data_IF_327284476250
#
_entry.id   IF_327284476250
#
_cell.length_a   1.000
_cell.length_b   1.000
_cell.length_c   1.000
_cell.angle_alpha   90.00
_cell.angle_beta   90.00
_cell.angle_gamma   90.00
#
_symmetry.space_group_name_H-M   'P 1'
#
loop_
_entity.id
_entity.type
_entity.pdbx_description
1 polymer ?
#
# COMPACT_ATOMS: atom_id res chain seq x y z
N UNK A 1 52.18 75.28 4.73
CA UNK A 1 50.73 75.79 4.83
C UNK A 1 50.35 75.42 2.70
N UNK A 2 51.27 76.80 1.99
CA UNK A 2 50.23 76.16 0.63
C UNK A 2 50.56 75.02 0.04
N UNK A 3 51.77 73.79 0.26
CA UNK A 3 51.45 72.65 -0.63
C UNK A 3 50.51 71.77 0.06
N UNK A 4 50.24 71.88 1.61
CA UNK A 4 48.59 70.88 1.92
C UNK A 4 47.75 71.13 0.68
N UNK A 5 47.30 72.28 0.81
CA UNK A 5 46.25 73.00 0.09
C UNK A 5 46.13 72.89 -1.60
N UNK A 6 47.66 72.59 -1.84
CA UNK A 6 47.57 71.91 -3.59
C UNK A 6 47.20 70.49 -3.26
N UNK A 7 48.23 69.80 -2.54
CA UNK A 7 47.63 68.12 -2.40
C UNK A 7 46.46 67.78 -2.32
N UNK A 8 45.33 69.00 -0.82
CA UNK A 8 43.75 68.30 -1.35
C UNK A 8 43.36 68.75 -2.16
N UNK A 9 43.34 69.70 -2.69
CA UNK A 9 43.12 70.11 -4.45
C UNK A 9 43.32 69.32 -5.62
N UNK A 10 44.39 68.26 -5.61
CA UNK A 10 44.90 67.56 -6.59
C UNK A 10 44.27 66.47 -5.89
N UNK A 11 44.09 65.85 -4.52
CA UNK A 11 43.48 64.62 -4.00
C UNK A 11 41.38 64.66 -4.60
N UNK A 12 41.47 65.73 -4.53
CA UNK A 12 39.85 66.20 -4.73
C UNK A 12 39.85 66.33 -5.86
N UNK A 13 40.76 66.72 -7.20
CA UNK A 13 40.27 66.04 -8.21
C UNK A 13 40.72 64.45 -8.78
N UNK A 14 41.45 63.97 -7.78
CA UNK A 14 41.25 62.67 -8.81
C UNK A 14 40.45 61.87 -8.49
N UNK A 15 40.08 62.13 -7.16
CA UNK A 15 38.73 61.56 -6.43
C UNK A 15 37.54 61.63 -7.56
N UNK A 16 37.03 62.85 -7.98
CA UNK A 16 36.39 63.39 -8.78
C UNK A 16 36.34 62.72 -10.31
N UNK A 17 37.65 62.59 -11.01
CA UNK A 17 37.66 62.25 -11.81
C UNK A 17 37.64 60.27 -11.86
N UNK A 18 38.25 59.90 -10.75
CA UNK A 18 37.99 58.66 -10.22
C UNK A 18 36.13 58.16 -10.11
N UNK A 19 35.49 59.24 -9.55
CA UNK A 19 34.28 58.95 -9.41
C UNK A 19 33.51 59.00 -10.84
N UNK A 20 33.73 60.02 -11.29
CA UNK A 20 33.62 60.10 -13.05
C UNK A 20 34.17 58.89 -13.52
N UNK A 21 35.58 58.15 -13.87
CA UNK A 21 35.72 56.82 -14.45
C UNK A 21 34.74 55.83 -13.63
N UNK A 22 34.43 55.91 -12.97
CA UNK A 22 33.78 54.64 -12.11
C UNK A 22 32.21 55.19 -12.72
N UNK A 23 31.36 55.99 -13.00
CA UNK A 23 30.10 56.20 -13.78
C UNK A 23 30.25 55.82 -15.06
N UNK A 24 31.41 56.02 -15.72
CA UNK A 24 31.52 55.60 -17.51
C UNK A 24 31.70 54.71 -17.46
N UNK A 25 32.51 53.91 -16.40
CA UNK A 25 32.65 52.07 -16.74
C UNK A 25 31.29 51.24 -16.37
N UNK A 26 30.34 51.80 -15.52
CA UNK A 26 28.96 51.65 -15.36
C UNK A 26 28.44 51.48 -16.39
N UNK A 27 28.31 52.49 -16.98
CA UNK A 27 27.53 52.73 -18.27
C UNK A 27 28.18 52.13 -19.36
N UNK A 28 29.42 51.24 -19.80
CA UNK A 28 29.96 50.50 -20.44
C UNK A 28 30.00 48.90 -20.70
N UNK A 29 29.06 48.45 -19.55
CA UNK A 29 29.27 47.26 -19.29
C UNK A 29 27.96 46.93 -20.04
N UNK A 30 27.51 46.40 -21.25
CA UNK A 30 26.43 46.25 -21.74
C UNK A 30 25.86 44.66 -21.18
N UNK A 31 26.71 43.65 -20.67
CA UNK A 31 26.42 42.55 -20.05
C UNK A 31 26.10 42.57 -18.47
N UNK A 32 26.33 43.62 -18.05
CA UNK A 32 25.81 43.27 -16.82
C UNK A 32 24.20 43.74 -16.29
N UNK A 33 23.93 42.37 -15.80
CA UNK A 33 22.18 42.44 -15.53
C UNK A 33 21.76 43.61 -14.82
N UNK A 34 20.77 43.63 -15.58
CA UNK A 34 19.52 45.15 -14.63
C UNK A 34 19.41 44.27 -13.36
N UNK A 35 20.04 45.33 -11.72
CA UNK A 35 19.55 44.95 -10.88
C UNK A 35 18.02 44.47 -10.52
N UNK A 36 17.24 44.94 -11.43
CA UNK A 36 15.92 44.55 -11.33
C UNK A 36 15.47 43.20 -12.07
N UNK A 37 16.13 43.16 -13.06
CA UNK A 37 15.37 41.99 -13.61
C UNK A 37 16.60 40.40 -12.98
N UNK A 38 17.67 40.70 -12.27
CA UNK A 38 17.87 39.62 -11.61
C UNK A 38 17.48 40.07 -10.28
N UNK A 39 16.32 40.43 -9.57
CA UNK A 39 15.60 40.41 -8.51
C UNK A 39 14.47 39.01 -8.82
N UNK A 40 13.67 40.21 -9.96
CA UNK A 40 12.65 39.18 -10.69
C UNK A 40 12.91 37.43 -11.01
N UNK A 41 14.05 37.69 -11.59
CA UNK A 41 15.16 36.33 -11.69
C UNK A 41 14.58 35.52 -10.58
N UNK A 42 15.04 36.23 -9.55
CA UNK A 42 15.90 35.23 -8.10
C UNK A 42 14.07 34.89 -7.69
N UNK A 43 12.85 36.01 -7.83
CA UNK A 43 12.21 35.78 -7.50
C UNK A 43 11.16 33.99 -8.12
N UNK A 44 11.25 34.33 -9.23
CA UNK A 44 11.23 33.67 -10.12
C UNK A 44 11.68 32.45 -9.93
N UNK A 45 12.43 32.07 -9.50
CA UNK A 45 13.19 30.74 -8.91
C UNK A 45 13.12 30.54 -7.80
N UNK A 46 12.76 31.41 -6.84
CA UNK A 46 11.93 31.05 -5.51
C UNK A 46 11.10 30.55 -5.27
N UNK A 47 9.93 30.97 -6.19
CA UNK A 47 8.75 30.37 -6.50
C UNK A 47 8.91 29.01 -7.33
N UNK A 48 9.29 29.12 -8.19
CA UNK A 48 9.60 27.37 -8.97
C UNK A 48 10.13 26.71 -7.98
N UNK A 49 11.28 26.45 -7.18
CA UNK A 49 11.56 25.79 -5.86
C UNK A 49 10.65 25.48 -4.80
N UNK A 50 9.53 26.19 -4.16
CA UNK A 50 8.69 26.05 -3.35
C UNK A 50 7.51 25.26 -4.04
N UNK A 51 7.43 25.34 -5.42
CA UNK A 51 6.08 25.02 -6.42
C UNK A 51 6.65 23.30 -6.42
N UNK A 52 7.93 23.35 -6.83
CA UNK A 52 8.95 22.05 -6.99
C UNK A 52 8.66 21.07 -5.66
N UNK A 53 9.01 21.69 -4.83
CA UNK A 53 9.28 21.29 -3.47
C UNK A 53 7.98 20.42 -2.47
N UNK A 54 6.32 21.22 -3.18
CA UNK A 54 5.79 21.10 -2.70
C UNK A 54 5.17 19.69 -3.84
N UNK A 55 5.40 20.37 -4.63
CA UNK A 55 4.98 18.31 -6.15
C UNK A 55 5.94 17.55 -5.17
N UNK A 56 7.11 17.43 -5.25
CA UNK A 56 7.84 16.38 -4.56
C UNK A 56 7.26 15.99 -3.12
N UNK A 57 6.53 16.46 -2.24
CA UNK A 57 5.78 16.31 -1.07
C UNK A 57 4.29 15.28 -1.90
N UNK A 58 3.69 16.00 -2.53
CA UNK A 58 2.90 15.39 -3.02
C UNK A 58 2.93 14.01 -3.81
N UNK A 59 3.77 14.23 -4.20
CA UNK A 59 4.26 12.81 -4.83
C UNK A 59 4.68 11.36 -4.06
N UNK A 60 5.72 12.29 -3.05
CA UNK A 60 6.03 11.31 -1.93
C UNK A 60 4.90 10.62 -1.13
N UNK A 61 3.27 11.45 -1.14
CA UNK A 61 2.75 11.05 0.04
C UNK A 61 1.71 9.97 -1.47
N UNK A 62 1.37 10.59 -2.46
CA UNK A 62 0.92 9.60 -3.30
C UNK A 62 1.35 8.42 -3.53
N UNK A 63 2.57 7.83 -3.85
CA UNK A 63 3.48 6.47 -3.22
C UNK A 63 3.49 6.22 -2.31
N UNK A 64 3.85 6.39 -1.38
CA UNK A 64 2.81 5.77 0.01
C UNK A 64 2.04 5.29 0.25
N UNK A 65 0.76 6.14 -0.02
CA UNK A 65 -0.45 5.93 0.07
C UNK A 65 -0.94 4.62 -1.48
N UNK A 66 0.25 4.57 -2.23
CA UNK A 66 -0.28 3.91 -3.41
C UNK A 66 0.72 2.14 -2.85
N UNK A 67 1.45 2.91 -2.03
CA UNK A 67 2.19 1.72 -1.60
C UNK A 67 1.64 0.52 -0.61
N UNK A 68 0.69 1.39 0.08
CA UNK A 68 0.33 0.88 0.81
C UNK A 68 -1.15 0.18 0.71
N UNK A 69 -1.84 0.76 -0.35
CA UNK A 69 -2.71 0.27 -1.21
C UNK A 69 -2.33 -1.15 -1.87
N UNK A 70 -1.45 -1.31 -2.73
CA UNK A 70 -0.81 -2.52 -2.80
C UNK A 70 -0.66 -3.66 -2.36
N UNK A 71 0.24 -3.29 -1.35
CA UNK A 71 0.34 -3.95 -0.22
C UNK A 71 -0.85 -4.77 0.58
N UNK A 72 -2.06 -3.83 0.87
CA UNK A 72 -3.17 -4.51 1.15
C UNK A 72 -4.03 -4.91 0.25
N UNK A 73 -3.92 -4.89 -0.99
CA UNK A 73 -4.14 -5.51 -2.04
C UNK A 73 -3.82 -7.23 -2.54
N UNK A 74 -2.21 -6.69 -2.53
CA UNK A 74 -1.40 -8.22 -2.13
C UNK A 74 -1.47 -9.27 -0.84
N UNK A 75 -1.93 -8.23 0.11
CA UNK A 75 -2.74 -9.22 1.17
C UNK A 75 -3.80 -10.09 1.12
N UNK A 76 -4.61 -9.33 0.73
CA UNK A 76 -5.93 -9.87 -0.08
C UNK A 76 -6.37 -10.76 -0.97
N UNK A 77 -5.43 -11.00 -1.95
CA UNK A 77 -5.25 -11.32 -2.72
C UNK A 77 -4.65 -13.15 -2.16
N UNK A 78 -3.73 -12.67 -1.51
CA UNK A 78 -2.99 -14.41 -0.68
C UNK A 78 -3.99 -14.74 0.15
N UNK A 79 -4.50 -13.69 1.23
CA UNK A 79 -5.81 -14.64 1.83
C UNK A 79 -7.08 -15.43 1.27
N UNK A 80 -7.48 -14.68 0.00
CA UNK A 80 -8.63 -15.61 -0.99
C UNK A 80 -7.90 -16.94 -1.40
N UNK A 81 -6.99 -17.01 -1.75
CA UNK A 81 -6.06 -18.10 -2.54
C UNK A 81 -5.95 -18.65 -1.53
N UNK A 82 -5.56 -19.17 0.20
CA UNK A 82 -5.71 -19.85 1.19
C UNK A 82 -6.83 -20.58 1.02
N UNK A 83 -7.86 -19.40 1.34
CA UNK A 83 -9.37 -19.81 1.32
C UNK A 83 -9.75 -20.54 0.35
N UNK A 84 -9.28 -20.33 -1.35
CA UNK A 84 -9.62 -20.95 -2.20
C UNK A 84 -8.92 -22.44 -1.88
N UNK A 85 -7.37 -22.67 -1.63
CA UNK A 85 -7.29 -23.89 -1.50
C UNK A 85 -7.68 -24.53 -0.20
N UNK A 86 -8.49 -24.24 0.67
CA UNK A 86 -8.89 -24.61 1.82
C UNK A 86 -10.17 -25.25 1.46
N UNK A 87 -11.21 -24.26 0.56
CA UNK A 87 -12.27 -24.82 0.11
C UNK A 87 -12.26 -25.88 -0.72
N UNK A 88 -11.19 -26.24 -1.94
CA UNK A 88 -11.27 -27.33 -2.43
C UNK A 88 -10.81 -28.62 -1.90
N UNK A 89 -9.46 -28.52 -0.77
CA UNK A 89 -9.51 -29.26 -0.30
C UNK A 89 -10.48 -30.36 0.53
N UNK A 90 -11.55 -29.62 1.03
CA UNK A 90 -13.30 -29.50 1.61
C UNK A 90 -13.67 -30.20 0.61
N UNK A 91 -13.98 -29.89 -0.20
CA UNK A 91 -14.63 -30.47 -1.34
C UNK A 91 -14.34 -31.86 -1.72
N UNK A 92 -13.02 -31.86 -2.09
CA UNK A 92 -12.28 -33.27 -2.38
C UNK A 92 -12.73 -34.03 -1.36
N UNK A 93 -12.90 -33.67 -0.14
CA UNK A 93 -12.80 -34.88 1.15
C UNK A 93 -14.07 -35.09 1.20
N UNK A 94 -15.30 -34.11 0.90
CA UNK A 94 -16.69 -34.28 0.60
C UNK A 94 -16.86 -35.15 -0.35
N UNK A 95 -16.23 -35.01 -1.29
CA UNK A 95 -16.18 -36.29 -2.57
C UNK A 95 -15.92 -37.48 -2.11
N UNK A 96 -15.13 -37.96 -1.80
CA UNK A 96 -14.18 -39.02 -0.74
C UNK A 96 -14.81 -39.59 -0.32
N UNK A 97 -15.87 -38.73 0.93
CA UNK A 97 -16.99 -39.35 1.94
C UNK A 97 -18.09 -39.84 1.21
N UNK A 98 -18.38 -39.24 0.00
CA UNK A 98 -19.68 -39.82 -0.72
C UNK A 98 -19.47 -41.17 -1.44
N UNK A 99 -18.12 -40.61 -2.17
CA UNK A 99 -17.71 -42.05 -2.53
C UNK A 99 -18.08 -43.19 -1.80
N UNK A 100 -17.04 -43.05 -0.66
CA UNK A 100 -17.52 -43.75 0.37
C UNK A 100 -18.33 -44.55 0.82
N UNK A 101 -19.62 -43.13 1.38
CA UNK A 101 -20.75 -43.95 1.74
C UNK A 101 -21.65 -44.83 0.70
N UNK A 102 -21.17 -44.27 -0.68
CA UNK A 102 -22.34 -44.80 -2.09
C UNK A 102 -21.58 -46.74 -1.97
N UNK A 103 -20.53 -46.79 -1.95
CA UNK A 103 -20.12 -48.44 -1.74
C UNK A 103 -20.46 -48.93 -0.63
N UNK A 104 -20.57 -48.19 0.73
CA UNK A 104 -20.86 -49.06 1.64
C UNK A 104 -22.30 -49.47 1.72
N UNK A 105 -23.55 -48.29 1.25
CA UNK A 105 -24.51 -48.47 0.96
C UNK A 105 -24.83 -49.66 -0.61
N UNK A 106 -23.78 -49.48 -1.23
CA UNK A 106 -23.96 -51.20 -2.33
C UNK A 106 -23.62 -52.51 -1.41
N UNK A 107 -22.65 -52.46 -0.59
CA UNK A 107 -22.26 -53.45 -0.07
C UNK A 107 -23.14 -53.80 0.72
N UNK A 108 -24.05 -52.78 1.56
CA UNK A 108 -24.82 -53.37 2.83
C UNK A 108 -26.45 -53.94 1.76
N UNK A 109 -27.16 -53.33 0.38
CA UNK A 109 -27.89 -53.64 -0.33
C UNK A 109 -27.39 -55.32 -0.61
N UNK A 110 -26.12 -55.40 -1.12
CA UNK A 110 -25.96 -56.92 -1.32
C UNK A 110 -25.73 -57.76 -0.21
N UNK A 111 -25.53 -57.26 0.92
CA UNK A 111 -25.78 -58.32 1.84
C UNK A 111 -26.94 -58.40 2.12
N UNK A 112 -27.74 -57.67 2.50
CA UNK A 112 -29.02 -57.83 2.61
C UNK A 112 -29.63 -58.73 1.57
N UNK A 113 -29.61 -58.78 -0.07
CA UNK A 113 -30.01 -59.49 -0.79
C UNK A 113 -29.70 -60.75 -0.95
N UNK A 114 -28.42 -60.96 -0.19
CA UNK A 114 -27.81 -62.22 0.33
C UNK A 114 -28.79 -63.09 1.31
N UNK A 115 -29.13 -62.22 2.09
CA UNK A 115 -29.63 -62.79 3.00
C UNK A 115 -29.06 -62.97 4.46
N UNK A 116 -27.55 -62.50 4.22
CA UNK A 116 -26.78 -62.52 5.04
C UNK A 116 -26.58 -61.02 5.94
N UNK A 117 -26.75 -60.69 6.53
CA UNK A 117 -27.31 -59.75 7.92
C UNK A 117 -25.74 -59.66 8.04
N UNK A 118 -25.00 -59.12 7.26
CA UNK A 118 -24.08 -59.32 8.40
C UNK A 118 -23.44 -57.75 9.45
N UNK A 119 -23.62 -58.03 10.30
CA UNK A 119 -22.97 -57.10 11.40
C UNK A 119 -21.64 -56.22 11.29
N UNK A 120 -20.74 -56.73 10.46
CA UNK A 120 -19.63 -55.92 10.37
C UNK A 120 -20.16 -54.78 9.37
N UNK A 121 -21.24 -54.98 8.53
CA UNK A 121 -21.36 -54.25 7.18
C UNK A 121 -21.95 -53.30 7.67
N UNK A 122 -22.45 -53.43 8.49
CA UNK A 122 -23.52 -52.44 9.32
C UNK A 122 -22.96 -51.21 10.34
N UNK A 123 -21.63 -52.36 10.98
CA UNK A 123 -20.66 -51.34 11.70
C UNK A 123 -19.84 -50.66 10.69
N UNK A 124 -19.24 -51.15 9.64
CA UNK A 124 -18.35 -50.60 8.40
C UNK A 124 -19.64 -48.96 8.41
N UNK A 125 -20.58 -49.21 7.69
CA UNK A 125 -21.61 -48.25 7.52
C UNK A 125 -21.99 -47.13 8.39
N UNK A 126 -22.28 -47.57 9.99
CA UNK A 126 -22.09 -46.54 10.80
C UNK A 126 -20.68 -45.63 11.04
N UNK A 127 -19.87 -46.66 10.93
CA UNK A 127 -18.61 -45.49 11.15
C UNK A 127 -18.24 -45.04 10.00
N UNK A 128 -18.71 -45.14 8.64
CA UNK A 128 -18.67 -44.21 7.91
C UNK A 128 -19.46 -42.68 7.69
N UNK A 129 -20.49 -43.30 8.22
CA UNK A 129 -21.37 -41.81 8.88
C UNK A 129 -21.12 -41.24 9.85
N UNK A 130 -20.49 -41.63 10.86
CA UNK A 130 -20.03 -41.34 11.63
C UNK A 130 -18.72 -40.07 11.37
N UNK A 131 -18.31 -40.61 10.68
CA UNK A 131 -16.80 -39.82 9.97
C UNK A 131 -17.81 -38.63 9.13
N UNK A 132 -18.50 -39.39 8.38
CA UNK A 132 -19.20 -38.52 7.20
C UNK A 132 -19.80 -37.25 8.28
N UNK A 133 -20.53 -37.06 9.42
CA UNK A 133 -21.21 -36.42 10.43
C UNK A 133 -20.11 -35.36 10.96
N UNK A 134 -18.88 -36.20 11.19
CA UNK A 134 -17.34 -35.18 11.66
C UNK A 134 -17.11 -34.40 11.05
N UNK A 135 -17.01 -34.99 9.27
CA UNK A 135 -16.38 -34.17 8.44
C UNK A 135 -17.13 -32.77 8.82
N UNK A 136 -18.72 -33.16 8.33
CA UNK A 136 -19.43 -32.16 8.35
C UNK A 136 -19.43 -31.10 9.32
N UNK A 137 -19.20 -31.29 10.77
CA UNK A 137 -19.17 -30.47 11.60
C UNK A 137 -18.14 -29.54 12.04
N UNK A 138 -17.31 -29.95 11.69
CA UNK A 138 -15.80 -29.63 11.31
C UNK A 138 -15.72 -28.28 10.44
N UNK A 139 -16.31 -28.98 8.83
CA UNK A 139 -16.79 -27.94 7.72
C UNK A 139 -17.54 -26.59 8.70
N UNK A 140 -18.82 -27.46 9.73
CA UNK A 140 -19.57 -26.09 9.76
C UNK A 140 -18.92 -25.20 10.53
N UNK A 141 -18.14 -26.04 11.54
CA UNK A 141 -17.20 -25.01 12.60
C UNK A 141 -16.53 -23.75 12.15
N UNK A 142 -15.60 -24.67 10.79
CA UNK A 142 -14.69 -23.87 10.15
C UNK A 142 -15.31 -22.30 9.51
N UNK A 143 -15.91 -22.60 8.83
CA UNK A 143 -17.17 -21.50 8.35
C UNK A 143 -17.70 -20.49 9.60
N UNK A 144 -17.85 -20.94 10.83
CA UNK A 144 -18.39 -20.19 11.66
C UNK A 144 -16.92 -19.39 12.44
N UNK A 145 -16.03 -19.88 12.17
CA UNK A 145 -15.50 -19.10 12.73
C UNK A 145 -14.35 -18.46 11.61
N UNK A 146 -14.61 -18.44 10.45
CA UNK A 146 -14.63 -17.42 9.37
C UNK A 146 -15.63 -16.46 9.32
N UNK A 147 -16.69 -16.99 9.62
CA UNK A 147 -17.82 -15.36 9.72
C UNK A 147 -17.52 -14.30 11.37
N UNK A 148 -17.00 -16.02 12.12
CA UNK A 148 -16.82 -14.85 13.78
C UNK A 148 -15.73 -13.60 13.11
N UNK A 149 -14.66 -14.06 12.55
CA UNK A 149 -13.22 -13.38 12.17
C UNK A 149 -13.79 -12.33 11.40
N UNK A 150 -14.83 -12.81 10.32
CA UNK A 150 -15.21 -11.25 9.66
C UNK A 150 -16.20 -10.12 10.58
N UNK A 151 -17.19 -11.21 10.99
CA UNK A 151 -18.14 -10.08 12.35
C UNK A 151 -17.44 -9.58 13.32
N UNK A 152 -16.35 -9.72 13.90
CA UNK A 152 -15.57 -9.25 15.00
C UNK A 152 -15.09 -7.66 14.97
N UNK A 153 -14.21 -7.72 13.68
CA UNK A 153 -13.83 -5.61 13.51
C UNK A 153 -14.64 -4.86 13.38
N UNK A 154 -16.26 -5.39 12.89
CA UNK A 154 -17.32 -4.57 12.32
C UNK A 154 -18.11 -4.55 13.79
N UNK A 155 -18.10 -5.39 14.74
CA UNK A 155 -18.66 -5.60 15.91
C UNK A 155 -17.56 -4.55 16.98
N UNK A 156 -16.09 -4.98 16.47
CA UNK A 156 -15.10 -3.80 18.04
C UNK A 156 -15.11 -2.40 17.21
N UNK A 157 -15.78 -2.03 15.86
CA UNK A 157 -15.60 -0.58 15.30
C UNK A 157 -16.93 0.02 15.46
N UNK A 158 -17.72 -0.84 15.79
CA UNK A 158 -19.26 -0.24 16.35
C UNK A 158 -19.37 0.51 17.63
N UNK A 159 -18.22 0.40 18.32
CA UNK A 159 -18.25 0.67 20.07
C UNK A 159 -17.59 2.15 19.95
N UNK A 160 -16.50 2.48 19.19
CA UNK A 160 -15.46 3.56 18.50
C UNK A 160 -16.59 4.84 18.34
N UNK A 161 -18.14 4.73 18.38
CA UNK A 161 -19.11 5.59 17.46
C UNK A 161 -20.20 5.63 18.61
N UNK A 162 -20.10 5.14 19.54
CA UNK A 162 -21.27 5.63 20.87
C UNK A 162 -20.78 6.09 21.82
#
# INVERSE_FOLDING_TARGET
MSEITEFERRITAALERIGQGLEALERIDPDRPDPSELEGLREALETERSANAQLNERVKAIRERQETQVARLDQRAQDMTARAEKLEAEVDRLRAVNARLRETSAALRAANADGLGDAGAIDAAMAAEIEALAAMRESERSELEDIIAELKPLADGGEAHA
#
